data_IF_129268498019
#
_entry.id   IF_129268498019
#
_cell.length_a   1.000
_cell.length_b   1.000
_cell.length_c   1.000
_cell.angle_alpha   90.00
_cell.angle_beta   90.00
_cell.angle_gamma   90.00
#
_symmetry.space_group_name_H-M   'P 1'
#
loop_
_entity.id
_entity.type
_entity.pdbx_description
1 polymer ?
#
# COMPACT_ATOMS: atom_id res chain seq x y z
N UNK A 1 -16.74 -14.55 11.87
CA UNK A 1 -15.46 -15.18 10.97
C UNK A 1 -15.44 -15.83 9.81
N UNK A 2 -16.45 -17.11 10.33
CA UNK A 2 -16.72 -17.89 8.89
C UNK A 2 -17.11 -16.98 8.10
N UNK A 3 -18.53 -16.14 7.64
CA UNK A 3 -18.78 -15.41 6.85
C UNK A 3 -17.58 -14.58 6.19
N UNK A 4 -16.96 -13.63 7.16
CA UNK A 4 -15.81 -12.57 6.76
C UNK A 4 -15.16 -13.22 5.71
N UNK A 5 -14.54 -14.65 5.92
CA UNK A 5 -13.91 -15.51 4.71
C UNK A 5 -14.62 -15.86 3.34
N UNK A 6 -15.88 -16.41 3.86
CA UNK A 6 -16.61 -16.88 2.75
C UNK A 6 -16.92 -15.84 2.06
N UNK A 7 -17.40 -14.41 2.40
CA UNK A 7 -17.51 -13.41 1.57
C UNK A 7 -16.39 -12.57 0.44
N UNK A 8 -15.11 -12.95 0.98
CA UNK A 8 -13.90 -12.45 0.45
C UNK A 8 -13.52 -13.18 -0.46
N UNK A 9 -13.84 -14.84 -0.09
CA UNK A 9 -13.62 -15.94 -0.90
C UNK A 9 -14.00 -15.71 -1.99
N UNK A 10 -15.68 -15.26 -2.02
CA UNK A 10 -16.65 -15.33 -2.95
C UNK A 10 -16.16 -13.79 -4.38
N UNK A 11 -15.80 -13.14 -3.82
CA UNK A 11 -15.70 -11.90 -4.34
C UNK A 11 -14.30 -12.28 -5.05
N UNK A 12 -13.02 -12.88 -4.28
CA UNK A 12 -12.11 -13.39 -5.09
C UNK A 12 -11.92 -14.68 -6.57
N UNK A 13 -13.23 -15.37 -6.07
CA UNK A 13 -13.43 -15.77 -6.90
C UNK A 13 -14.18 -15.48 -7.95
N UNK A 14 -15.19 -14.53 -8.32
CA UNK A 14 -16.15 -14.09 -8.89
C UNK A 14 -14.91 -12.99 -9.98
N UNK A 15 -13.93 -12.51 -9.57
CA UNK A 15 -12.95 -11.70 -10.07
C UNK A 15 -11.84 -12.36 -10.66
N UNK A 16 -11.78 -13.83 -10.23
CA UNK A 16 -10.86 -14.86 -10.86
C UNK A 16 -9.21 -14.54 -10.78
N UNK A 17 -9.17 -13.81 -9.37
CA UNK A 17 -7.91 -13.42 -8.82
C UNK A 17 -7.33 -14.81 -8.13
N UNK A 18 -8.46 -16.06 -7.69
CA UNK A 18 -8.11 -17.36 -7.33
C UNK A 18 -8.70 -18.77 -8.02
N UNK A 19 -8.26 -19.33 -7.30
CA UNK A 19 -8.99 -20.36 -8.01
C UNK A 19 -8.85 -21.94 -7.21
N UNK A 20 -9.92 -22.89 -7.20
CA UNK A 20 -9.56 -24.25 -6.77
C UNK A 20 -8.52 -24.73 -6.80
N UNK A 21 -8.13 -25.51 -5.91
CA UNK A 21 -6.83 -26.31 -5.76
C UNK A 21 -7.21 -27.78 -5.12
N UNK A 22 -6.74 -28.71 -5.80
CA UNK A 22 -7.07 -29.89 -4.58
C UNK A 22 -5.97 -30.23 -3.79
N UNK A 23 -4.86 -30.13 -4.13
CA UNK A 23 -3.59 -30.99 -3.94
C UNK A 23 -2.60 -29.50 -4.06
N UNK A 24 -1.52 -29.42 -2.98
CA UNK A 24 -0.08 -28.51 -2.91
C UNK A 24 0.30 -29.08 -1.78
N UNK A 25 1.66 -28.73 -2.30
CA UNK A 25 2.84 -29.49 -0.55
C UNK A 25 2.90 -27.62 -0.05
N UNK A 26 2.53 -26.49 -0.52
CA UNK A 26 2.70 -25.51 0.30
C UNK A 26 1.29 -25.13 0.59
N UNK A 27 0.88 -24.97 1.74
CA UNK A 27 -0.93 -24.49 2.37
C UNK A 27 -0.56 -23.33 3.76
N UNK A 28 -0.83 -22.47 3.27
CA UNK A 28 -0.78 -21.58 4.52
C UNK A 28 -2.10 -21.10 4.82
N UNK A 29 -2.21 -20.92 6.13
CA UNK A 29 -3.71 -20.68 7.06
C UNK A 29 -4.11 -19.47 6.66
N UNK A 30 -5.31 -19.08 6.57
CA UNK A 30 -6.13 -18.04 6.97
C UNK A 30 -6.32 -17.56 8.14
N UNK A 31 -6.21 -15.98 8.37
CA UNK A 31 -6.67 -15.32 9.50
C UNK A 31 -7.46 -14.34 9.66
N UNK A 32 -8.28 -14.01 10.28
CA UNK A 32 -9.33 -12.88 10.20
C UNK A 32 -8.77 -11.65 11.07
N UNK A 33 -7.97 -10.67 10.49
CA UNK A 33 -8.08 -9.21 11.35
C UNK A 33 -8.79 -8.35 11.63
N UNK A 34 -8.94 -7.57 12.58
CA UNK A 34 -10.07 -6.67 13.17
C UNK A 34 -9.24 -5.42 11.89
N UNK A 35 -10.23 -4.89 11.04
CA UNK A 35 -9.86 -3.51 10.34
C UNK A 35 -10.50 -2.77 11.36
N UNK A 36 -9.52 -1.76 12.36
CA UNK A 36 -9.63 -0.57 12.83
C UNK A 36 -9.89 0.73 12.36
N UNK A 37 -11.17 1.15 12.37
CA UNK A 37 -11.53 2.62 11.74
C UNK A 37 -10.96 3.54 13.11
N UNK A 38 -11.97 4.83 12.58
CA UNK A 38 -11.46 6.05 13.24
C UNK A 38 -11.40 6.17 14.94
N UNK A 39 -10.51 6.87 15.46
CA UNK A 39 -10.32 6.88 16.88
C UNK A 39 -12.05 7.37 17.77
N UNK A 40 -12.45 6.92 18.56
CA UNK A 40 -13.96 7.14 19.37
C UNK A 40 -12.71 7.18 20.92
N UNK A 41 -13.51 8.01 21.34
CA UNK A 41 -13.54 8.14 23.08
C UNK A 41 -14.43 6.97 23.71
N UNK A 42 -14.04 6.05 25.06
CA UNK A 42 -14.39 5.27 25.19
C UNK A 42 -14.08 5.13 27.34
N UNK A 43 -14.67 5.62 28.12
CA UNK A 43 -14.28 5.23 29.49
C UNK A 43 -13.71 4.77 29.85
N UNK A 44 -12.96 4.21 30.81
CA UNK A 44 -12.26 3.43 31.38
C UNK A 44 -13.02 3.03 32.79
N UNK A 45 -12.15 2.05 33.53
CA UNK A 45 -13.11 1.44 34.82
C UNK A 45 -12.98 2.90 35.98
N UNK A 46 -11.98 4.07 35.60
CA UNK A 46 -11.92 4.77 36.42
C UNK A 46 -12.53 6.40 35.90
N UNK A 47 -13.29 5.80 34.78
CA UNK A 47 -14.26 7.19 34.06
C UNK A 47 -13.71 8.01 33.62
N UNK A 48 -12.21 7.58 32.95
CA UNK A 48 -11.24 8.75 32.10
C UNK A 48 -11.54 8.08 30.38
N UNK A 49 -11.68 9.22 29.97
CA UNK A 49 -11.61 8.89 28.49
C UNK A 49 -10.46 8.69 27.62
N UNK A 50 -10.40 7.50 27.45
CA UNK A 50 -9.54 6.87 26.26
C UNK A 50 -9.66 6.70 25.49
N UNK A 51 -8.93 7.32 24.16
CA UNK A 51 -8.57 6.90 22.75
C UNK A 51 -8.87 5.83 22.92
N UNK A 52 -9.98 5.20 21.79
CA UNK A 52 -9.92 3.72 21.71
C UNK A 52 -10.23 3.52 20.12
N UNK A 53 -9.63 2.90 19.05
CA UNK A 53 -10.20 2.42 17.58
C UNK A 53 -11.22 1.77 17.54
N UNK A 54 -11.89 1.57 17.15
CA UNK A 54 -13.20 0.91 16.98
C UNK A 54 -12.72 -0.11 15.92
N UNK A 55 -13.22 -1.29 16.31
CA UNK A 55 -13.08 -2.01 15.56
C UNK A 55 -14.14 -2.00 14.13
N UNK A 56 -13.78 -1.84 13.04
CA UNK A 56 -15.39 -1.58 11.79
C UNK A 56 -15.69 -2.73 10.97
N UNK A 57 -14.55 -3.22 10.69
CA UNK A 57 -14.43 -4.67 10.15
C UNK A 57 -14.03 -6.25 10.45
N UNK A 58 -13.59 -6.78 9.63
CA UNK A 58 -12.73 -7.88 9.41
C UNK A 58 -12.06 -8.31 8.39
N UNK A 59 -10.90 -8.30 8.30
CA UNK A 59 -10.36 -8.66 6.57
C UNK A 59 -9.75 -9.76 6.83
N UNK A 60 -9.58 -11.14 5.73
CA UNK A 60 -8.93 -11.86 5.32
C UNK A 60 -7.46 -11.84 5.05
N UNK A 61 -6.64 -12.76 5.89
CA UNK A 61 -5.38 -12.41 5.59
C UNK A 61 -4.82 -13.65 5.49
N UNK A 62 -3.38 -14.25 4.68
CA UNK A 62 -3.03 -15.41 4.53
C UNK A 62 -1.73 -15.01 5.06
N UNK A 63 -1.30 -16.23 5.50
CA UNK A 63 0.08 -16.02 6.60
C UNK A 63 1.22 -16.87 5.83
N UNK A 64 1.74 -16.09 5.17
CA UNK A 64 2.84 -16.46 4.02
C UNK A 64 4.18 -16.36 4.80
N UNK A 65 4.11 -16.75 6.35
CA UNK A 65 5.57 -16.53 6.98
C UNK A 65 6.89 -17.69 6.11
N UNK A 66 6.13 -18.87 6.37
CA UNK A 66 6.62 -19.61 6.35
C UNK A 66 7.47 -20.28 4.49
N UNK A 67 5.96 -19.95 3.83
CA UNK A 67 6.79 -19.75 2.30
C UNK A 67 7.68 -18.06 2.20
N UNK A 68 7.49 -17.49 2.62
CA UNK A 68 8.27 -16.20 3.04
C UNK A 68 10.20 -16.65 3.56
N UNK A 69 9.73 -17.81 3.95
CA UNK A 69 11.19 -18.22 5.01
C UNK A 69 11.85 -18.63 3.51
N UNK A 70 11.35 -19.65 2.92
CA UNK A 70 11.99 -20.60 1.79
C UNK A 70 11.92 -19.31 0.44
N UNK A 71 11.38 -18.28 0.56
CA UNK A 71 11.74 -17.87 -0.99
C UNK A 71 13.03 -17.18 -0.71
N UNK A 72 13.80 -17.02 -2.20
CA UNK A 72 14.51 -16.40 -2.61
C UNK A 72 13.70 -14.65 -2.49
N UNK A 73 15.23 -14.27 -1.72
CA UNK A 73 14.59 -12.68 -1.65
C UNK A 73 15.05 -11.89 -2.99
N UNK A 74 14.18 -10.94 -3.43
CA UNK A 74 14.61 -10.25 -4.34
C UNK A 74 14.84 -8.90 -3.97
N UNK A 75 15.90 -8.57 -4.57
CA UNK A 75 16.90 -7.18 -4.01
C UNK A 75 16.96 -6.13 -5.26
N UNK A 76 15.79 -5.71 -5.29
CA UNK A 76 15.11 -4.64 -6.83
C UNK A 76 15.25 -3.42 -5.69
N UNK A 77 16.23 -2.69 -5.63
CA UNK A 77 15.90 -1.43 -4.74
C UNK A 77 14.85 -0.58 -5.15
N UNK A 78 14.05 -0.27 -4.04
CA UNK A 78 13.10 1.13 -3.71
C UNK A 78 13.50 2.19 -4.42
N UNK A 79 12.92 3.29 -4.79
CA UNK A 79 13.07 4.69 -5.24
C UNK A 79 13.79 5.28 -3.92
N UNK A 80 14.41 6.02 -4.27
CA UNK A 80 14.46 6.49 -2.87
C UNK A 80 14.10 8.09 -2.50
N UNK A 81 12.79 7.54 -1.50
CA UNK A 81 12.04 8.91 -1.12
C UNK A 81 12.24 10.38 -1.02
N UNK A 82 13.98 10.36 -0.52
CA UNK A 82 13.79 11.78 -0.37
C UNK A 82 14.28 12.42 -1.90
N UNK A 83 14.61 11.93 -3.08
CA UNK A 83 14.90 12.42 -3.77
C UNK A 83 13.73 12.71 -4.95
N UNK A 84 12.61 11.71 -4.48
CA UNK A 84 11.22 11.78 -4.77
C UNK A 84 10.37 12.81 -4.64
N UNK A 85 10.57 13.24 -3.35
CA UNK A 85 10.10 14.24 -2.54
C UNK A 85 10.78 15.69 -2.88
N UNK A 86 12.52 15.63 -3.39
CA UNK A 86 12.83 17.01 -3.93
C UNK A 86 12.25 16.97 -5.21
N UNK A 87 12.46 16.04 -5.95
CA UNK A 87 11.71 16.43 -7.23
C UNK A 87 9.97 17.19 -7.38
N UNK A 88 9.78 16.06 -6.44
CA UNK A 88 7.75 17.50 -6.31
C UNK A 88 8.26 18.48 -5.21
N UNK A 89 9.13 18.61 -5.11
CA UNK A 89 9.22 20.01 -4.24
C UNK A 89 9.44 21.23 -4.82
N UNK A 90 9.94 20.69 -6.24
CA UNK A 90 10.02 22.01 -7.41
C UNK A 90 9.18 22.39 -8.34
N UNK A 91 7.92 21.63 -8.00
CA UNK A 91 6.41 22.16 -8.75
C UNK A 91 5.69 22.37 -7.62
N UNK A 92 4.28 23.04 -8.22
CA UNK A 92 3.21 23.93 -7.69
C UNK A 92 1.47 23.28 -8.16
N UNK A 93 1.67 22.15 -9.28
CA UNK A 93 0.35 21.05 -9.33
C UNK A 93 1.13 20.14 -9.26
N UNK A 94 -0.10 19.46 -8.96
CA UNK A 94 -0.23 17.39 -8.78
C UNK A 94 -1.17 16.98 -9.21
N UNK A 95 -1.16 15.58 -9.33
CA UNK A 95 -2.13 14.75 -9.08
C UNK A 95 -1.83 12.92 -8.63
N UNK A 96 -2.20 13.29 -7.46
CA UNK A 96 -2.26 11.73 -6.85
C UNK A 96 -2.96 10.65 -7.65
N UNK A 97 -2.11 9.73 -8.10
CA UNK A 97 -3.10 8.52 -8.49
C UNK A 97 -2.65 7.48 -7.57
N UNK A 98 -3.70 6.71 -7.38
CA UNK A 98 -3.40 5.09 -6.13
C UNK A 98 -4.17 3.73 -7.47
N UNK A 99 -2.93 3.16 -7.29
CA UNK A 99 -3.01 2.14 -7.92
C UNK A 99 -4.29 0.99 -7.51
N UNK A 100 -5.07 0.63 -8.05
CA UNK A 100 -6.53 -0.28 -8.04
C UNK A 100 -5.83 -1.56 -7.06
N UNK A 101 -6.37 -2.07 -6.33
CA UNK A 101 -5.47 -3.19 -5.50
C UNK A 101 -3.76 -3.48 -5.90
N UNK A 102 -3.38 -2.77 -6.13
CA UNK A 102 -1.46 -2.75 -6.91
C UNK A 102 -1.28 -4.14 -6.90
N UNK A 103 -0.94 -4.84 -6.04
CA UNK A 103 -0.02 -6.50 -6.31
C UNK A 103 -1.28 -7.44 -6.99
N UNK A 104 -2.47 -6.63 -6.44
CA UNK A 104 -3.02 -7.80 -7.48
C UNK A 104 -3.63 -7.65 -8.87
N UNK A 105 -3.05 -6.48 -9.78
CA UNK A 105 -2.68 -6.79 -11.14
C UNK A 105 -1.92 -7.75 -11.68
N UNK A 106 -0.58 -7.95 -11.06
CA UNK A 106 0.48 -8.53 -11.73
C UNK A 106 0.15 -10.19 -11.42
N UNK A 107 -0.02 -10.82 -12.83
CA UNK A 107 0.48 -12.44 -12.57
C UNK A 107 1.15 -13.44 -11.81
N UNK A 108 1.11 -14.11 -11.28
CA UNK A 108 1.92 -15.09 -10.69
C UNK A 108 2.42 -16.24 -11.69
N UNK A 109 3.52 -16.47 -12.46
CA UNK A 109 3.99 -17.51 -13.17
C UNK A 109 3.11 -18.50 -12.58
N UNK A 110 2.83 -19.62 -13.40
CA UNK A 110 1.70 -20.52 -13.48
C UNK A 110 2.46 -21.36 -12.80
N UNK A 111 4.05 -22.06 -12.65
CA UNK A 111 4.25 -23.19 -11.84
C UNK A 111 4.70 -22.22 -10.12
N UNK A 112 4.40 -20.79 -10.01
CA UNK A 112 4.50 -20.51 -8.66
C UNK A 112 2.93 -20.66 -8.37
N UNK A 113 2.38 -20.15 -9.02
CA UNK A 113 0.38 -20.19 -8.23
C UNK A 113 0.50 -21.01 -7.12
N UNK A 114 0.67 -22.47 -7.13
CA UNK A 114 0.32 -23.66 -6.71
C UNK A 114 1.48 -23.11 -4.96
N UNK A 115 2.13 -22.22 -5.15
CA UNK A 115 3.25 -22.22 -3.85
C UNK A 115 2.30 -21.04 -3.28
N UNK A 116 1.46 -20.27 -3.29
CA UNK A 116 0.44 -19.08 -2.97
C UNK A 116 -0.68 -19.85 -2.33
N UNK A 117 -0.78 -21.60 -2.28
CA UNK A 117 -1.93 -22.29 -1.56
C UNK A 117 -2.17 -21.78 -0.61
N UNK A 118 -3.68 -21.77 -0.16
CA UNK A 118 -4.46 -21.59 1.44
C UNK A 118 -5.42 -22.35 1.76
N UNK A 119 -5.13 -22.61 2.73
CA UNK A 119 -6.68 -23.40 3.10
C UNK A 119 -7.79 -22.44 4.07
N UNK A 120 -8.95 -22.15 3.83
CA UNK A 120 -10.22 -22.09 4.46
C UNK A 120 -10.95 -23.35 5.02
N UNK A 121 -12.06 -22.78 6.02
CA UNK A 121 -13.00 -23.70 6.33
C UNK A 121 -13.88 -24.71 4.95
N UNK A 122 -13.81 -23.60 3.77
CA UNK A 122 -14.33 -24.11 3.20
C UNK A 122 -13.89 -24.97 1.86
N UNK A 123 -12.26 -24.75 1.29
CA UNK A 123 -11.60 -25.74 0.38
C UNK A 123 -10.54 -24.54 1.16
N UNK A 124 -9.37 -25.56 -0.38
CA UNK A 124 -8.60 -25.11 -0.79
C UNK A 124 -8.32 -24.13 -1.95
N UNK A 125 -7.59 -22.80 -2.27
CA UNK A 125 -7.50 -22.28 -3.13
C UNK A 125 -5.89 -21.52 -3.40
N UNK A 126 -5.72 -21.22 -4.61
CA UNK A 126 -4.01 -20.91 -4.86
C UNK A 126 -4.55 -19.15 -5.64
N UNK A 127 -3.65 -18.48 -6.24
CA UNK A 127 -3.65 -17.19 -6.50
C UNK A 127 -3.01 -17.51 -7.91
N UNK A 128 -3.71 -16.78 -8.33
CA UNK A 128 -3.46 -16.35 -10.08
C UNK A 128 -2.39 -15.30 -9.83
N UNK A 129 -3.25 -14.25 -8.94
CA UNK A 129 -2.13 -12.95 -8.98
C UNK A 129 -1.63 -12.80 -7.67
N UNK A 130 -0.59 -11.58 -7.69
CA UNK A 130 -0.03 -11.59 -6.05
C UNK A 130 -0.85 -11.13 -5.40
N UNK A 131 -1.19 -11.71 -4.18
CA UNK A 131 -1.67 -11.42 -3.04
C UNK A 131 -0.66 -10.27 -2.22
N UNK A 132 -1.17 -9.74 -1.05
CA UNK A 132 -0.55 -9.37 0.18
C UNK A 132 0.29 -10.27 0.68
N UNK A 133 1.40 -10.19 1.35
CA UNK A 133 2.05 -10.66 2.41
C UNK A 133 2.91 -11.54 1.53
N UNK A 134 3.24 -11.79 0.48
CA UNK A 134 4.81 -12.50 -0.14
C UNK A 134 5.90 -11.25 -0.18
N UNK A 135 6.82 -12.04 0.21
CA UNK A 135 8.08 -10.91 0.34
C UNK A 135 8.81 -10.10 -0.42
N UNK A 136 8.44 -10.86 -2.12
CA UNK A 136 8.61 -9.83 -3.22
C UNK A 136 8.03 -9.37 -4.00
N UNK A 137 6.53 -9.11 -3.49
CA UNK A 137 5.71 -8.85 -4.12
C UNK A 137 5.68 -7.08 -4.11
N UNK A 138 6.52 -6.72 -3.48
CA UNK A 138 6.89 -4.90 -3.58
C UNK A 138 7.95 -4.74 -4.71
N UNK A 139 9.02 -5.73 -4.58
CA UNK A 139 9.71 -5.33 -5.28
C UNK A 139 9.69 -5.55 -6.87
N UNK A 140 8.54 -6.53 -7.16
CA UNK A 140 8.08 -7.37 -8.41
C UNK A 140 7.29 -6.03 -8.73
N UNK A 141 6.49 -5.79 -8.12
CA UNK A 141 5.77 -4.39 -8.46
C UNK A 141 6.10 -3.07 -8.83
N UNK A 142 7.47 -2.78 -7.78
CA UNK A 142 7.86 -1.61 -8.03
C UNK A 142 8.75 -1.43 -9.64
N UNK A 143 9.06 -2.95 -9.84
CA UNK A 143 10.18 -3.16 -10.99
C UNK A 143 9.31 -2.92 -12.22
N UNK A 144 7.82 -3.49 -11.80
CA UNK A 144 6.70 -3.40 -13.41
C UNK A 144 6.66 -2.06 -13.54
N UNK A 145 6.35 -1.27 -12.43
CA UNK A 145 5.84 0.38 -12.65
C UNK A 145 7.15 0.71 -13.06
N UNK A 146 8.45 0.62 -12.46
CA UNK A 146 10.02 1.39 -13.70
C UNK A 146 9.59 0.97 -14.84
N UNK A 147 9.54 -0.14 -15.51
CA UNK A 147 9.02 -0.43 -16.12
C UNK A 147 8.55 -0.18 -17.42
N UNK A 148 7.45 0.27 -17.14
CA UNK A 148 5.88 0.73 -17.46
C UNK A 148 6.00 2.30 -17.71
N UNK A 149 6.72 3.05 -17.06
CA UNK A 149 6.96 4.49 -16.84
C UNK A 149 8.28 4.65 -16.97
N UNK A 150 8.97 4.49 -17.59
CA UNK A 150 10.76 4.42 -17.43
C UNK A 150 11.20 5.53 -18.17
N UNK A 151 10.40 5.86 -19.37
CA UNK A 151 10.82 7.03 -19.91
C UNK A 151 10.12 8.53 -19.02
N UNK A 152 8.75 8.66 -18.14
CA UNK A 152 8.00 9.18 -17.66
C UNK A 152 8.98 9.59 -15.95
N UNK A 153 9.58 8.60 -15.50
CA UNK A 153 10.11 8.69 -14.01
C UNK A 153 11.09 9.96 -13.75
N UNK A 154 11.10 10.65 -13.21
CA UNK A 154 11.67 12.26 -12.75
C UNK A 154 11.71 13.13 -13.88
N UNK A 155 10.83 12.82 -14.50
CA UNK A 155 10.25 14.10 -15.60
C UNK A 155 9.02 14.56 -15.53
N UNK A 156 7.67 13.77 -15.37
CA UNK A 156 6.41 13.93 -15.39
C UNK A 156 5.63 13.19 -14.20
N UNK A 157 6.18 11.97 -13.71
CA UNK A 157 5.57 10.95 -12.79
C UNK A 157 6.74 10.58 -11.47
N UNK A 158 6.38 10.40 -10.75
CA UNK A 158 7.34 9.85 -9.71
C UNK A 158 6.02 8.68 -8.92
N UNK A 159 6.80 7.39 -9.13
CA UNK A 159 6.01 6.22 -8.62
C UNK A 159 6.68 5.92 -7.90
N UNK A 160 6.31 5.44 -6.61
CA UNK A 160 6.36 4.58 -5.18
C UNK A 160 5.47 3.73 -5.15
N UNK A 161 5.34 2.35 -5.67
CA UNK A 161 4.59 1.06 -5.66
C UNK A 161 3.11 1.57 -6.36
N UNK A 162 2.11 1.88 -5.65
CA UNK A 162 0.51 1.66 -6.36
C UNK A 162 0.70 3.19 -6.11
N UNK A 163 1.85 4.46 -5.46
CA UNK A 163 1.27 5.76 -5.37
C UNK A 163 2.19 6.62 -6.84
N UNK A 164 1.20 6.85 -7.28
CA UNK A 164 1.37 7.82 -8.44
C UNK A 164 1.82 9.06 -8.17
N UNK A 165 2.75 9.74 -7.97
CA UNK A 165 2.43 11.90 -8.50
C UNK A 165 2.95 12.34 -9.72
N UNK A 166 2.03 12.66 -10.27
CA UNK A 166 2.06 12.85 -12.00
C UNK A 166 2.35 14.57 -11.26
N UNK A 167 2.98 15.54 -11.82
CA UNK A 167 3.82 16.94 -11.59
C UNK A 167 3.78 18.13 -12.89
N UNK A 168 3.78 18.87 -12.90
CA UNK A 168 3.96 19.89 -13.62
C UNK A 168 4.15 22.10 -13.27
N UNK A 169 5.11 22.21 -13.76
CA UNK A 169 5.04 23.58 -13.70
C UNK A 169 4.20 24.51 -13.85
N UNK A 170 3.02 24.47 -14.65
CA UNK A 170 1.80 25.12 -14.75
C UNK A 170 0.95 23.75 -14.63
N UNK A 171 -0.51 24.37 -14.68
CA UNK A 171 -1.62 23.47 -14.52
C UNK A 171 -1.91 22.82 -16.19
N UNK A 172 -1.67 23.84 -17.44
CA UNK A 172 -1.86 23.18 -18.83
C UNK A 172 -0.62 22.06 -18.93
N UNK A 173 0.81 22.18 -18.17
CA UNK A 173 1.83 21.16 -18.53
C UNK A 173 1.84 20.22 -17.48
N UNK A 174 0.88 20.10 -16.55
CA UNK A 174 0.48 19.45 -15.65
C UNK A 174 -0.26 18.45 -15.74
N UNK A 175 -1.98 18.80 -16.80
CA UNK A 175 -2.91 18.24 -17.55
C UNK A 175 -2.18 17.09 -18.46
N UNK A 176 -1.65 17.91 -19.01
CA UNK A 176 -0.79 17.41 -20.36
C UNK A 176 -0.23 15.82 -19.94
N UNK A 177 0.63 16.36 -18.52
CA UNK A 177 1.24 14.83 -18.23
C UNK A 177 0.47 13.98 -17.92
N UNK A 178 -0.34 14.53 -16.94
CA UNK A 178 -1.78 13.08 -16.98
C UNK A 178 -2.54 12.55 -17.87
N UNK A 179 -2.85 13.12 -18.68
CA UNK A 179 -2.96 12.49 -20.13
C UNK A 179 -2.15 11.77 -20.48
N UNK A 180 -0.83 11.73 -20.46
CA UNK A 180 0.15 11.12 -21.20
C UNK A 180 0.35 9.63 -20.49
N UNK A 181 0.33 10.02 -18.94
CA UNK A 181 0.28 8.88 -17.67
C UNK A 181 -0.73 8.05 -17.63
N UNK A 182 -2.49 8.35 -18.24
CA UNK A 182 -3.15 7.82 -18.03
C UNK A 182 -3.41 7.01 -19.71
N UNK A 183 -2.74 7.86 -20.52
CA UNK A 183 -2.76 7.11 -22.43
C UNK A 183 -1.90 5.52 -21.56
N UNK A 184 -0.67 5.51 -21.08
CA UNK A 184 0.02 4.53 -20.58
C UNK A 184 -0.49 3.80 -19.78
N UNK A 185 -1.35 4.47 -18.88
CA UNK A 185 -2.34 3.36 -17.98
C UNK A 185 -3.18 2.62 -18.84
N UNK A 186 -3.82 3.35 -19.84
CA UNK A 186 -4.43 2.31 -20.72
C UNK A 186 -3.51 1.36 -21.17
N UNK A 187 -2.96 1.86 -22.18
CA UNK A 187 -1.77 0.72 -23.12
C UNK A 187 -1.80 -0.36 -22.49
N UNK A 188 -1.10 -0.33 -20.87
CA UNK A 188 -0.24 -1.58 -19.88
C UNK A 188 -1.66 -2.19 -19.37
N UNK A 189 -3.31 -1.59 -19.55
CA UNK A 189 -3.88 -2.14 -18.89
C UNK A 189 -3.33 -2.13 -17.26
N UNK A 190 -3.08 -1.13 -17.01
CA UNK A 190 -3.21 -0.64 -15.23
C UNK A 190 -4.40 0.25 -15.11
N UNK A 191 -4.76 -0.39 -13.47
CA UNK A 191 -5.98 0.02 -13.13
C UNK A 191 -5.88 0.64 -12.11
N UNK A 192 -6.56 2.36 -12.33
CA UNK A 192 -6.55 3.11 -11.26
C UNK A 192 -7.31 3.13 -10.05
N UNK A 193 -7.56 3.54 -8.65
CA UNK A 193 -8.51 3.94 -7.99
C UNK A 193 -9.20 5.36 -7.90
N UNK A 194 -9.51 5.34 -8.75
CA UNK A 194 -10.19 6.59 -9.18
C UNK A 194 -10.57 7.55 -7.66
N UNK A 195 -11.61 6.59 -6.92
CA UNK A 195 -12.14 7.21 -5.46
C UNK A 195 -11.05 7.61 -4.52
N UNK A 196 -9.86 7.24 -4.31
CA UNK A 196 -8.56 7.57 -3.87
C UNK A 196 -7.86 8.52 -4.92
N UNK A 197 -7.69 8.86 -5.64
CA UNK A 197 -6.93 9.79 -6.58
C UNK A 197 -7.63 11.10 -6.23
N UNK A 198 -6.09 12.00 -5.85
CA UNK A 198 -6.73 14.05 -5.66
C UNK A 198 -5.91 14.06 -7.22
N UNK A 199 -7.14 14.87 -7.77
CA UNK A 199 -6.91 15.61 -8.52
C UNK A 199 -6.96 16.99 -9.08
N UNK A 200 -5.95 17.90 -9.68
CA UNK A 200 -5.42 19.50 -9.70
C UNK A 200 -5.38 19.64 -8.00
N UNK A 201 -4.42 19.70 -7.37
CA UNK A 201 -3.55 19.85 -5.90
C UNK A 201 -2.53 20.58 -6.22
N UNK A 202 -2.37 21.73 -5.28
CA UNK A 202 -1.51 22.30 -5.10
C UNK A 202 -0.53 21.81 -3.85
N UNK A 203 -1.34 21.52 -3.41
CA UNK A 203 -0.30 20.92 -2.28
C UNK A 203 -1.00 19.40 -1.82
N UNK A 204 -0.31 18.42 -0.76
CA UNK A 204 -0.77 16.71 -0.70
C UNK A 204 0.12 16.24 0.24
N UNK A 205 -0.22 15.48 0.19
CA UNK A 205 0.59 14.01 1.43
C UNK A 205 1.11 12.92 0.48
N UNK A 206 2.18 12.83 0.48
CA UNK A 206 2.86 12.06 -0.32
C UNK A 206 4.11 11.17 0.51
N UNK A 207 3.90 9.58 1.00
CA UNK A 207 4.55 8.98 1.71
C UNK A 207 4.85 9.84 2.75
N UNK A 208 4.00 10.00 3.52
CA UNK A 208 3.90 11.16 4.92
C UNK A 208 4.51 11.86 5.33
N UNK A 209 4.68 13.00 4.02
CA UNK A 209 5.50 14.24 3.85
C UNK A 209 4.16 15.55 3.04
N UNK A 210 3.93 16.44 3.81
CA UNK A 210 3.22 17.37 2.76
C UNK A 210 4.06 17.82 1.85
N UNK A 211 3.55 18.28 0.47
CA UNK A 211 4.12 18.89 -0.15
C UNK A 211 3.60 19.51 -1.01
N UNK A 212 3.60 20.94 -0.74
CA UNK A 212 3.44 22.50 -1.39
C UNK A 212 4.15 23.41 -1.72
N UNK A 213 3.78 24.58 -2.71
CA UNK A 213 4.45 25.20 -2.75
C UNK A 213 5.78 25.99 -2.02
N UNK A 214 5.78 26.09 -0.75
CA UNK A 214 6.29 26.16 0.44
C UNK A 214 7.70 24.92 0.91
N UNK A 215 7.59 23.81 0.10
CA UNK A 215 8.57 23.15 0.12
C UNK A 215 8.00 21.55 0.79
N UNK A 216 8.78 20.96 1.39
CA UNK A 216 8.21 19.71 2.10
C UNK A 216 8.57 19.79 3.94
N UNK A 217 6.88 19.94 4.13
CA UNK A 217 6.76 19.48 5.47
C UNK A 217 6.69 18.41 6.22
N UNK A 218 6.71 18.13 7.15
CA UNK A 218 6.32 16.41 7.81
C UNK A 218 4.86 16.77 8.19
N UNK A 219 3.98 15.09 7.77
CA UNK A 219 2.27 15.02 7.80
C UNK A 219 2.15 15.74 9.42
N UNK A 220 1.51 16.57 9.68
CA UNK A 220 1.19 16.97 11.03
C UNK A 220 0.31 15.98 11.78
N UNK A 221 -0.59 15.09 11.34
CA UNK A 221 -1.15 14.12 12.13
C UNK A 221 -0.09 13.25 12.58
N UNK A 222 1.14 12.84 12.12
CA UNK A 222 2.31 12.11 12.48
C UNK A 222 3.44 12.89 13.72
N UNK A 223 3.39 14.00 13.25
CA UNK A 223 3.64 15.06 14.85
C UNK A 223 2.79 15.13 15.86
N UNK A 224 1.33 15.23 15.45
CA UNK A 224 0.33 15.41 16.52
C UNK A 224 0.53 13.86 17.13
N UNK A 225 0.78 12.64 16.63
CA UNK A 225 1.03 11.31 16.95
C UNK A 225 1.93 10.87 17.79
N UNK A 226 2.98 11.65 18.06
CA UNK A 226 4.33 11.60 18.69
C UNK A 226 4.14 12.24 20.08
N UNK A 227 3.49 13.57 19.56
CA UNK A 227 3.69 14.38 20.81
C UNK A 227 2.84 13.83 21.72
N UNK A 228 1.28 13.30 21.44
CA UNK A 228 0.41 12.14 22.46
C UNK A 228 1.02 11.21 22.58
N UNK A 229 2.10 10.66 22.29
CA UNK A 229 2.98 9.29 22.88
C UNK A 229 3.16 8.95 24.18
N UNK A 230 2.75 8.23 25.05
CA UNK A 230 2.94 8.59 26.58
C UNK A 230 5.25 8.16 26.16
N UNK A 231 5.64 8.70 27.10
CA UNK A 231 7.17 8.71 27.11
C UNK A 231 7.33 6.73 27.74
N UNK A 232 8.25 6.20 26.78
CA UNK A 232 8.31 4.77 26.24
C UNK A 232 8.90 4.44 27.59
N UNK A 233 8.06 3.20 28.44
CA UNK A 233 8.56 2.72 29.43
C UNK A 233 9.14 0.82 29.66
N UNK A 234 9.16 0.52 28.30
CA UNK A 234 9.62 -0.53 27.97
C UNK A 234 10.26 -0.88 26.56
N UNK A 235 10.50 -2.02 26.42
CA UNK A 235 10.99 -2.26 25.11
C UNK A 235 10.03 -2.25 23.70
N UNK A 236 8.80 -2.02 23.73
CA UNK A 236 7.75 -2.29 22.83
C UNK A 236 7.29 -0.85 22.39
N UNK A 237 7.30 0.04 23.94
CA UNK A 237 7.32 1.45 24.23
C UNK A 237 8.52 2.28 23.44
N UNK A 238 9.72 1.94 23.38
CA UNK A 238 10.48 2.33 22.51
C UNK A 238 10.64 2.01 20.96
N UNK A 239 10.08 0.84 20.75
CA UNK A 239 10.13 0.40 19.51
C UNK A 239 8.91 0.96 18.31
N UNK A 240 7.25 1.20 19.56
CA UNK A 240 6.87 2.19 18.67
C UNK A 240 7.05 3.24 18.58
N UNK A 241 7.89 4.05 19.86
CA UNK A 241 8.33 5.84 19.34
C UNK A 241 8.99 5.56 18.38
N UNK A 242 10.46 4.70 18.41
CA UNK A 242 11.43 4.60 17.07
C UNK A 242 10.46 4.81 15.71
N UNK A 243 9.57 3.42 15.61
CA UNK A 243 8.62 3.64 14.50
C UNK A 243 8.14 4.74 13.91
N UNK A 244 7.37 5.75 14.70
CA UNK A 244 6.89 6.65 14.50
C UNK A 244 8.20 7.98 14.37
N UNK A 245 9.33 7.91 15.04
CA UNK A 245 10.26 9.25 15.14
C UNK A 245 10.62 8.77 14.01
N UNK A 246 11.44 7.60 13.47
CA UNK A 246 12.03 7.36 12.21
C UNK A 246 11.46 8.03 10.74
N UNK A 247 10.11 7.92 10.59
CA UNK A 247 9.36 8.50 9.76
C UNK A 247 9.77 10.40 9.62
N UNK A 248 10.02 10.95 10.42
CA UNK A 248 10.52 12.23 10.75
C UNK A 248 11.77 12.11 10.38
N UNK A 249 12.50 11.24 10.64
CA UNK A 249 14.07 11.33 11.08
C UNK A 249 14.93 11.36 9.30
N UNK A 250 14.39 10.61 8.45
CA UNK A 250 15.13 10.41 7.35
C UNK A 250 15.19 11.45 6.56
N UNK A 251 15.56 12.92 7.18
CA UNK A 251 15.93 13.66 5.93
C UNK A 251 17.40 14.60 6.21
#
# INVERSE_FOLDING_TARGET
>A
MKEVVRTEILKLLEVGIIYPIADSRWVSHVHCVPEKGGITVVPNDKNELIPQRIVTGYRMVIDYRKLNKATRKDHYPLPFIDQMLEILSKHTHFFFLDGYSGFSQIPISQPDQEKTTFTCPFRTYAYRRMPFGLCNAPATFQRCMTAIFSDFCEKIVEVFMDDFSVYGTSFDDCLSNLDRVLQRCEETNLVLNWEKCHFMVNEGIVLGHKISERGIEVDRAKVDAIEKMPCPKDIKGIRSFLGHAGFIGGS
#
